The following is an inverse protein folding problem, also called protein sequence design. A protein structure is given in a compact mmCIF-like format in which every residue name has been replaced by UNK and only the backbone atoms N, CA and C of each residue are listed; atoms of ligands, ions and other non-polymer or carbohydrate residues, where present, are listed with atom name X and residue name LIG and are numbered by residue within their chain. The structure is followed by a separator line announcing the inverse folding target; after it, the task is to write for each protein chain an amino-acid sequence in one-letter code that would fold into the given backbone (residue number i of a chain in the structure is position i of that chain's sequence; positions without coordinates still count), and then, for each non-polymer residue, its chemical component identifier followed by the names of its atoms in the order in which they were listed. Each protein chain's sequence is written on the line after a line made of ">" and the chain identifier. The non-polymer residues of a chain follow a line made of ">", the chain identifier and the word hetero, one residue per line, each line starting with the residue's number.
data_IF_964410101067
#
_entry.id   IF_964410101067
#
_cell.length_a   1.000
_cell.length_b   1.000
_cell.length_c   1.000
_cell.angle_alpha   90.00
_cell.angle_beta   90.00
_cell.angle_gamma   90.00
#
_symmetry.space_group_name_H-M   'P 1'
#
loop_
_entity.id
_entity.type
_entity.pdbx_description
1 polymer ?
#
# COMPACT_ATOMS: atom_id res chain seq x y z
N UNK A 1 8.19 -2.08 -30.38
CA UNK A 1 6.86 -1.44 -31.14
C UNK A 1 6.63 0.41 -31.46
N UNK A 2 6.41 0.43 -32.90
CA UNK A 2 6.04 1.71 -33.31
C UNK A 2 5.29 2.79 -32.04
N UNK A 3 5.42 4.13 -32.17
CA UNK A 3 4.52 4.53 -31.17
C UNK A 3 3.49 5.53 -31.89
N UNK A 4 2.14 5.53 -31.44
CA UNK A 4 0.85 6.04 -32.03
C UNK A 4 1.15 7.05 -31.45
N UNK A 5 1.14 8.49 -32.63
CA UNK A 5 0.43 9.52 -32.06
C UNK A 5 -0.43 10.23 -32.42
N UNK A 6 -1.39 10.91 -31.30
CA UNK A 6 -2.96 11.63 -31.72
C UNK A 6 -2.55 12.66 -31.20
N UNK A 7 -3.29 13.67 -31.72
CA UNK A 7 -3.27 15.38 -31.44
C UNK A 7 -4.45 15.69 -31.15
N UNK A 8 -5.01 17.07 -30.56
CA UNK A 8 -6.01 17.76 -30.13
C UNK A 8 -6.84 17.29 -29.77
N UNK A 9 -8.09 17.15 -30.15
CA UNK A 9 -9.61 17.34 -29.70
C UNK A 9 -9.98 15.52 -29.82
N UNK A 10 -9.69 15.21 -30.91
CA UNK A 10 -9.36 13.07 -30.89
C UNK A 10 -8.29 12.57 -29.80
N UNK A 11 -7.46 13.35 -29.50
CA UNK A 11 -6.52 12.64 -27.98
C UNK A 11 -7.24 13.01 -27.12
N UNK A 12 -7.75 14.65 -26.71
CA UNK A 12 -8.59 14.32 -25.63
C UNK A 12 -9.57 13.15 -25.61
N UNK A 13 -10.19 13.02 -26.20
CA UNK A 13 -11.45 12.55 -26.23
C UNK A 13 -11.45 11.03 -25.81
N UNK A 14 -10.23 10.52 -26.52
CA UNK A 14 -10.32 9.11 -26.45
C UNK A 14 -9.14 8.85 -24.88
N UNK A 15 -8.92 9.75 -24.24
CA UNK A 15 -7.87 10.21 -23.05
C UNK A 15 -9.69 9.92 -22.26
N UNK A 16 -10.33 10.89 -22.24
CA UNK A 16 -11.55 11.26 -21.65
C UNK A 16 -12.37 10.10 -21.40
N UNK A 17 -12.80 8.93 -22.22
CA UNK A 17 -13.50 8.03 -22.51
C UNK A 17 -12.63 6.92 -21.63
N UNK A 18 -11.39 6.75 -21.74
CA UNK A 18 -10.64 5.64 -20.67
C UNK A 18 -10.40 6.29 -19.14
N UNK A 19 -10.32 7.48 -18.76
CA UNK A 19 -10.64 8.24 -18.05
C UNK A 19 -12.32 7.82 -17.73
N UNK A 20 -13.52 7.97 -18.33
CA UNK A 20 -14.94 7.68 -18.26
C UNK A 20 -15.11 6.13 -17.35
N UNK A 21 -14.48 5.72 -18.30
CA UNK A 21 -14.53 4.20 -18.31
C UNK A 21 -14.47 3.81 -17.00
N UNK A 22 -12.87 3.79 -16.52
CA UNK A 22 -12.84 3.36 -14.99
C UNK A 22 -13.54 4.02 -14.06
N UNK A 23 -13.69 5.08 -14.42
CA UNK A 23 -14.19 5.78 -12.70
C UNK A 23 -15.55 5.54 -12.90
N UNK A 24 -16.09 5.22 -14.04
CA UNK A 24 -17.75 4.81 -13.97
C UNK A 24 -18.23 3.09 -13.55
N UNK A 25 -17.22 2.34 -13.63
CA UNK A 25 -16.95 1.31 -12.71
C UNK A 25 -16.35 1.49 -11.31
N UNK A 26 -15.35 1.95 -10.98
CA UNK A 26 -15.22 2.33 -9.56
C UNK A 26 -16.17 2.90 -8.68
N UNK A 27 -16.71 4.06 -9.61
CA UNK A 27 -18.18 4.44 -8.97
C UNK A 27 -19.29 3.67 -8.33
N UNK A 28 -19.41 2.93 -9.04
CA UNK A 28 -20.73 1.91 -9.01
C UNK A 28 -19.96 1.86 -7.45
N UNK A 29 -19.07 1.33 -6.62
CA UNK A 29 -19.08 1.00 -5.19
C UNK A 29 -19.52 1.60 -4.62
N UNK A 30 -19.49 3.35 -4.78
CA UNK A 30 -19.22 4.47 -3.98
C UNK A 30 -20.70 4.44 -2.94
N UNK A 31 -20.85 4.57 -2.05
CA UNK A 31 -21.61 4.91 -0.76
C UNK A 31 -22.54 3.98 -0.44
N UNK A 32 -23.61 4.26 0.76
CA UNK A 32 -24.74 3.40 1.37
C UNK A 32 -25.28 2.23 -0.26
N UNK A 33 -25.33 3.14 -1.24
CA UNK A 33 -26.26 2.20 -2.39
C UNK A 33 -24.71 1.98 -3.18
N UNK A 34 -23.74 1.23 -3.18
CA UNK A 34 -22.52 0.96 -3.76
C UNK A 34 -22.63 -0.22 -3.94
N UNK A 35 -22.06 -1.05 -4.83
CA UNK A 35 -22.70 -2.22 -5.69
C UNK A 35 -21.75 -3.23 -5.59
N UNK A 36 -21.44 -4.07 -5.66
CA UNK A 36 -20.29 -5.47 -6.22
C UNK A 36 -19.93 -4.83 -7.28
N UNK A 37 -18.89 -5.62 -7.79
CA UNK A 37 -18.17 -5.74 -9.28
C UNK A 37 -17.68 -6.99 -9.37
N UNK A 38 -18.27 -7.48 -10.62
CA UNK A 38 -17.41 -8.78 -11.01
C UNK A 38 -16.61 -8.59 -12.01
N UNK A 39 -15.67 -9.44 -11.33
CA UNK A 39 -14.18 -9.01 -12.51
C UNK A 39 -13.76 -10.34 -12.40
N UNK A 40 -13.36 -10.37 -13.98
CA UNK A 40 -12.92 -12.01 -15.00
C UNK A 40 -11.83 -12.15 -14.20
N UNK A 41 -11.88 -13.10 -14.37
CA UNK A 41 -10.10 -13.95 -14.08
C UNK A 41 -9.57 -14.62 -15.00
N UNK A 42 -8.83 -14.86 -15.15
CA UNK A 42 -7.95 -16.09 -16.62
C UNK A 42 -7.73 -17.19 -16.17
N UNK A 43 -8.21 -17.57 -15.25
CA UNK A 43 -8.22 -18.90 -14.09
C UNK A 43 -8.88 -18.60 -12.31
N UNK A 44 -9.78 -19.49 -12.50
CA UNK A 44 -10.54 -19.58 -11.58
C UNK A 44 -12.26 -18.71 -11.98
N UNK A 45 -12.95 -18.62 -11.09
CA UNK A 45 -14.62 -18.12 -10.74
C UNK A 45 -14.11 -16.61 -10.84
N UNK A 46 -15.12 -15.99 -11.30
CA UNK A 46 -14.67 -14.00 -11.47
C UNK A 46 -14.74 -14.01 -10.39
N UNK A 47 -14.03 -13.13 -9.49
CA UNK A 47 -13.70 -12.45 -8.62
C UNK A 47 -14.68 -11.22 -8.21
N UNK A 48 -15.49 -11.04 -6.89
CA UNK A 48 -16.76 -10.53 -6.91
C UNK A 48 -15.83 -9.45 -5.77
N UNK A 49 -15.95 -7.70 -6.09
CA UNK A 49 -15.24 -7.09 -5.29
C UNK A 49 -15.82 -5.33 -4.62
N UNK A 50 -16.10 -5.23 -4.17
CA UNK A 50 -17.11 -3.99 -3.38
C UNK A 50 -16.12 -2.87 -3.64
N UNK A 51 -14.81 -2.84 -3.08
CA UNK A 51 -13.93 -1.56 -2.96
C UNK A 51 -13.10 -1.10 -4.48
N UNK A 52 -13.15 -0.29 -4.50
CA UNK A 52 -13.17 0.44 -5.54
C UNK A 52 -11.08 0.29 -6.32
N UNK A 53 -10.03 0.10 -5.53
CA UNK A 53 -9.11 -0.32 -5.87
C UNK A 53 -8.47 -1.36 -6.69
N UNK A 54 -9.15 -3.06 -5.98
CA UNK A 54 -8.95 -3.73 -6.70
C UNK A 54 -9.62 -3.86 -7.67
N UNK A 55 -10.83 -3.12 -8.55
CA UNK A 55 -11.92 -2.73 -9.73
C UNK A 55 -10.39 -2.02 -10.67
N UNK A 56 -9.90 -0.72 -10.03
CA UNK A 56 -9.20 -0.17 -10.64
C UNK A 56 -7.97 -0.55 -11.02
N UNK A 57 -7.17 -1.46 -10.71
CA UNK A 57 -6.37 -2.30 -10.96
C UNK A 57 -6.56 -3.15 -11.80
N UNK A 58 -7.73 -3.85 -12.01
CA UNK A 58 -7.82 -4.82 -13.19
C UNK A 58 -7.91 -4.49 -14.28
N UNK A 59 -8.72 -3.12 -15.03
CA UNK A 59 -9.06 -2.69 -15.77
C UNK A 59 -8.22 -2.34 -16.77
N UNK A 60 -8.31 -2.95 -18.06
CA UNK A 60 -7.19 -2.70 -18.86
C UNK A 60 -8.44 -2.54 -20.28
N UNK A 61 -8.02 -1.45 -21.01
CA UNK A 61 -8.76 -1.45 -22.30
C UNK A 61 -8.13 -1.65 -23.50
N UNK A 62 -8.86 -1.89 -24.80
CA UNK A 62 -8.22 -2.39 -25.74
C UNK A 62 -7.43 -1.35 -26.35
N UNK A 63 -7.94 0.05 -26.84
CA UNK A 63 -7.87 1.23 -27.32
C UNK A 63 -6.85 1.31 -26.42
N UNK A 64 -5.46 2.15 -26.78
CA UNK A 64 -4.06 2.42 -26.54
C UNK A 64 -4.51 3.98 -25.92
N UNK A 65 -5.00 4.67 -26.72
CA UNK A 65 -5.16 5.89 -26.03
C UNK A 65 -6.36 6.19 -24.68
N UNK A 66 -7.13 5.12 -24.45
CA UNK A 66 -8.47 5.24 -23.73
C UNK A 66 -7.62 4.51 -22.97
N UNK A 67 -6.74 3.42 -22.86
CA UNK A 67 -6.08 2.55 -21.59
C UNK A 67 -5.40 3.70 -21.02
N UNK A 68 -4.40 4.72 -21.32
CA UNK A 68 -3.81 5.30 -21.03
C UNK A 68 -4.24 6.43 -20.15
N UNK A 69 -5.59 7.13 -20.66
CA UNK A 69 -6.95 7.74 -19.93
C UNK A 69 -7.02 7.07 -18.52
N UNK A 70 -7.45 5.86 -18.93
CA UNK A 70 -7.75 4.58 -17.45
C UNK A 70 -6.37 5.01 -16.44
N UNK A 71 -4.93 4.63 -16.99
CA UNK A 71 -4.62 4.14 -16.39
C UNK A 71 -3.38 5.65 -15.28
N UNK A 72 -4.18 6.91 -15.92
CA UNK A 72 -3.84 8.52 -15.59
C UNK A 72 -4.65 8.50 -14.48
N UNK A 73 -5.95 7.82 -14.41
CA UNK A 73 -6.70 8.06 -13.37
C UNK A 73 -6.78 7.01 -12.07
N UNK A 74 -6.07 5.80 -12.61
CA UNK A 74 -5.43 4.72 -11.57
C UNK A 74 -4.73 5.05 -10.88
N UNK A 75 -3.68 5.92 -11.48
CA UNK A 75 -2.85 6.39 -10.53
C UNK A 75 -3.34 7.36 -9.12
N UNK A 76 -4.37 7.70 -9.29
CA UNK A 76 -5.20 8.88 -8.50
C UNK A 76 -5.24 7.86 -7.01
N UNK A 77 -6.16 6.87 -8.06
CA UNK A 77 -6.71 5.73 -6.84
C UNK A 77 -5.64 5.19 -5.94
N UNK A 78 -4.64 4.42 -7.14
CA UNK A 78 -3.57 4.02 -5.92
C UNK A 78 -2.81 4.54 -5.47
N UNK A 79 -2.61 6.25 -5.32
CA UNK A 79 -1.53 6.84 -4.79
C UNK A 79 -2.61 7.16 -3.06
N UNK A 80 -4.07 7.10 -3.35
CA UNK A 80 -4.91 7.84 -2.28
C UNK A 80 -4.43 6.16 -1.02
N UNK A 81 -4.78 5.07 -1.95
CA UNK A 81 -4.30 3.88 -1.38
C UNK A 81 -3.32 3.55 -0.44
N UNK A 82 -2.47 4.13 -0.69
CA UNK A 82 -0.95 3.49 -0.38
C UNK A 82 -0.65 4.75 0.65
N UNK A 83 -1.33 5.63 0.92
CA UNK A 83 -0.95 6.79 1.90
C UNK A 83 -1.89 7.04 2.77
N UNK A 84 -3.46 6.80 2.47
CA UNK A 84 -4.80 7.05 3.09
C UNK A 84 -5.10 5.81 3.89
N UNK A 85 -5.19 4.54 3.49
CA UNK A 85 -5.56 3.00 2.50
C UNK A 85 -7.49 2.99 2.65
N UNK A 86 -7.44 4.40 2.66
CA UNK A 86 -9.24 4.55 2.14
C UNK A 86 -9.64 5.56 1.23
N UNK A 87 -10.54 5.73 1.03
CA UNK A 87 -10.98 7.04 0.40
C UNK A 87 -10.87 7.08 -1.37
N UNK A 88 -10.51 5.48 -1.89
CA UNK A 88 -10.06 5.19 -3.16
C UNK A 88 -11.16 6.20 -4.16
N UNK A 89 -11.90 5.25 -4.05
CA UNK A 89 -13.65 5.22 -4.94
C UNK A 89 -13.74 6.75 -4.69
N UNK A 90 -13.48 7.74 -3.89
CA UNK A 90 -13.64 9.23 -3.95
C UNK A 90 -12.77 10.03 -4.47
N UNK A 91 -11.75 9.40 -4.59
CA UNK A 91 -10.12 9.99 -5.07
C UNK A 91 -10.74 10.06 -6.36
N UNK A 92 -10.87 8.79 -7.09
CA UNK A 92 -11.14 8.57 -8.39
C UNK A 92 -12.18 9.35 -9.45
N UNK A 93 -13.61 9.59 -8.49
CA UNK A 93 -14.62 10.20 -8.79
C UNK A 93 -14.36 11.58 -8.77
N UNK A 94 -13.29 12.14 -7.93
CA UNK A 94 -13.26 13.43 -7.91
C UNK A 94 -12.15 14.08 -8.86
N UNK A 95 -11.27 13.12 -9.31
CA UNK A 95 -10.46 13.32 -10.40
C UNK A 95 -11.06 13.63 -12.28
N UNK A 96 -11.98 12.52 -11.94
CA UNK A 96 -12.70 11.88 -13.19
C UNK A 96 -13.29 13.53 -13.14
N UNK A 97 -14.46 14.17 -12.15
CA UNK A 97 -15.00 15.15 -12.55
C UNK A 97 -14.03 16.58 -12.57
N UNK A 98 -12.81 16.83 -11.71
CA UNK A 98 -12.14 17.65 -12.00
C UNK A 98 -11.54 17.77 -13.58
N UNK A 99 -11.04 16.24 -14.06
CA UNK A 99 -10.24 16.30 -15.70
C UNK A 99 -11.55 17.02 -16.65
N UNK A 100 -12.68 16.32 -16.36
CA UNK A 100 -13.89 16.73 -17.47
C UNK A 100 -14.82 18.06 -17.42
N UNK A 101 -14.45 18.73 -16.47
CA UNK A 101 -14.37 20.39 -16.17
C UNK A 101 -13.60 20.93 -16.98
N UNK A 102 -11.92 20.72 -16.31
CA UNK A 102 -11.20 20.72 -16.68
C UNK A 102 -10.73 20.68 -18.53
N UNK A 103 -11.45 19.94 -18.94
CA UNK A 103 -11.63 19.75 -20.71
C UNK A 103 -12.79 20.67 -21.05
N UNK A 104 -13.80 20.80 -20.91
CA UNK A 104 -14.44 22.13 -21.01
C UNK A 104 -13.87 23.18 -20.96
N UNK A 105 -13.49 23.79 -20.29
CA UNK A 105 -12.96 24.94 -20.49
C UNK A 105 -11.66 25.25 -20.93
N UNK A 106 -10.93 24.47 -21.69
CA UNK A 106 -9.93 23.79 -22.81
C UNK A 106 -10.66 24.35 -24.20
N UNK A 107 -11.48 23.57 -24.06
CA UNK A 107 -12.50 23.99 -25.49
C UNK A 107 -12.53 25.15 -25.73
N UNK A 108 -13.73 25.83 -24.64
CA UNK A 108 -13.09 27.04 -24.30
C UNK A 108 -12.44 28.17 -24.87
N UNK A 109 -11.09 27.64 -25.09
CA UNK A 109 -9.84 28.24 -25.28
C UNK A 109 -9.01 28.78 -23.94
N UNK A 110 -9.55 28.06 -22.71
CA UNK A 110 -8.57 28.31 -21.48
C UNK A 110 -7.12 27.95 -21.76
N UNK A 111 -6.75 28.81 -21.01
CA UNK A 111 -4.58 28.32 -21.52
C UNK A 111 -4.76 27.60 -20.35
N UNK A 112 -4.12 26.23 -20.64
CA UNK A 112 -4.25 24.95 -19.63
C UNK A 112 -2.88 25.25 -18.63
N UNK A 113 -1.85 26.03 -18.83
CA UNK A 113 -0.66 26.31 -18.02
C UNK A 113 -1.65 27.19 -16.84
N UNK A 114 -2.40 28.23 -17.52
CA UNK A 114 -3.50 28.90 -16.04
C UNK A 114 -4.44 28.47 -15.34
N UNK A 115 -4.76 27.24 -16.04
CA UNK A 115 -5.86 26.35 -15.42
C UNK A 115 -4.93 25.22 -14.53
N UNK A 116 -3.27 25.20 -14.71
CA UNK A 116 -3.01 24.25 -13.90
C UNK A 116 -2.71 25.18 -12.71
N UNK A 117 -1.60 26.35 -12.81
CA UNK A 117 -1.50 27.30 -11.62
C UNK A 117 -2.58 27.20 -10.53
N UNK A 118 -4.01 27.56 -11.47
CA UNK A 118 -5.62 27.80 -10.59
C UNK A 118 -5.45 26.58 -9.88
N UNK A 119 -5.99 25.03 -10.08
CA UNK A 119 -5.70 23.81 -9.68
C UNK A 119 -4.54 23.40 -8.39
N UNK A 120 -3.48 23.79 -8.53
CA UNK A 120 -2.58 23.75 -7.79
C UNK A 120 -2.90 24.78 -6.17
N UNK A 121 -3.19 26.18 -6.69
CA UNK A 121 -3.84 26.96 -5.79
C UNK A 121 -5.25 26.61 -5.25
N UNK A 122 -5.98 26.24 -5.34
CA UNK A 122 -7.51 25.16 -5.40
C UNK A 122 -7.52 24.17 -4.57
N UNK A 123 -6.21 23.44 -4.95
CA UNK A 123 -6.01 22.29 -3.79
C UNK A 123 -5.10 22.21 -2.29
N UNK A 124 -4.31 23.82 -2.18
CA UNK A 124 -3.86 24.33 -1.08
C UNK A 124 -4.68 24.61 -0.45
N UNK A 125 -5.74 25.52 -1.14
CA UNK A 125 -6.94 26.00 -0.33
C UNK A 125 -8.02 25.17 0.34
N UNK A 126 -8.66 24.28 -0.58
CA UNK A 126 -9.18 22.88 0.27
C UNK A 126 -8.64 22.21 0.90
N UNK A 127 -7.37 21.40 0.74
CA UNK A 127 -6.74 21.03 1.92
C UNK A 127 -6.74 21.79 3.43
N UNK A 128 -6.43 23.09 3.36
CA UNK A 128 -6.51 23.84 4.69
C UNK A 128 -7.58 24.31 5.13
N UNK A 129 -9.00 23.98 4.69
CA UNK A 129 -9.95 24.19 4.54
C UNK A 129 -10.92 22.82 5.06
N UNK A 130 -10.16 22.15 4.74
CA UNK A 130 -10.60 20.06 5.31
C UNK A 130 -9.77 20.10 6.53
N UNK A 131 -8.92 20.51 6.70
CA UNK A 131 -7.73 20.64 8.43
C UNK A 131 -8.66 21.32 9.28
N UNK A 132 -9.61 22.12 8.78
CA UNK A 132 -10.58 22.74 10.17
C UNK A 132 -11.78 21.80 10.21
N UNK A 133 -12.27 21.33 9.38
CA UNK A 133 -13.49 20.62 9.03
C UNK A 133 -13.21 18.99 9.80
N UNK A 134 -11.52 18.08 9.66
CA UNK A 134 -11.57 17.19 10.02
C UNK A 134 -11.96 17.04 11.57
N UNK A 135 -12.31 15.77 11.96
CA UNK A 135 -12.31 14.92 13.48
C UNK A 135 -11.09 13.89 13.64
N UNK A 136 -10.88 14.27 14.82
CA UNK A 136 -9.16 13.40 14.73
C UNK A 136 -10.18 11.91 16.09
N UNK A 137 -10.44 11.25 15.35
CA UNK A 137 -10.82 9.43 15.93
C UNK A 137 -9.69 9.03 17.01
N UNK A 138 -10.75 8.80 17.88
CA UNK A 138 -9.91 8.10 19.63
C UNK A 138 -9.96 6.51 19.24
N UNK A 139 -9.05 5.57 19.80
CA UNK A 139 -9.28 4.65 19.53
C UNK A 139 -10.47 4.00 19.79
N UNK A 140 -11.15 4.33 21.08
CA UNK A 140 -12.92 3.82 21.18
C UNK A 140 -13.36 3.75 19.79
N UNK A 141 -13.15 4.82 18.95
CA UNK A 141 -14.29 4.75 17.72
C UNK A 141 -13.31 4.17 16.45
N UNK A 142 -12.27 3.28 16.57
CA UNK A 142 -12.01 2.46 15.65
C UNK A 142 -12.95 1.60 15.11
N UNK A 143 -13.57 0.79 16.28
CA UNK A 143 -14.84 -0.09 16.04
C UNK A 143 -15.49 0.49 14.42
N UNK A 144 -16.32 1.90 14.45
CA UNK A 144 -17.05 2.15 14.14
C UNK A 144 -16.67 2.03 12.39
N UNK A 145 -15.47 3.13 12.36
CA UNK A 145 -14.09 3.50 11.14
C UNK A 145 -14.05 1.78 10.40
N UNK A 146 -13.80 0.58 11.39
CA UNK A 146 -13.36 -0.49 10.95
C UNK A 146 -14.43 -1.38 10.41
N UNK A 147 -16.15 -1.02 10.85
CA UNK A 147 -17.14 -1.35 10.66
C UNK A 147 -17.24 -1.17 9.20
N UNK A 148 -17.10 0.60 9.15
CA UNK A 148 -17.57 1.23 7.43
C UNK A 148 -17.06 0.16 6.53
N UNK A 149 -15.58 0.35 6.87
CA UNK A 149 -14.71 0.01 6.36
C UNK A 149 -14.75 -1.67 5.61
N UNK A 150 -15.26 -2.55 6.39
CA UNK A 150 -15.21 -4.21 6.37
C UNK A 150 -17.06 -4.79 6.16
N UNK A 151 -17.65 -3.19 5.72
CA UNK A 151 -19.38 -3.33 5.97
C UNK A 151 -19.73 -4.33 7.03
N UNK A 152 -19.37 -4.80 7.91
CA UNK A 152 -19.78 -5.70 9.10
C UNK A 152 -18.89 -5.56 10.33
N UNK A 153 -20.23 -5.16 11.26
CA UNK A 153 -19.82 -4.97 12.48
C UNK A 153 -18.93 -5.86 13.46
N UNK A 154 -19.04 -7.20 12.97
CA UNK A 154 -18.38 -8.52 13.57
C UNK A 154 -16.87 -8.21 13.29
N UNK A 155 -16.58 -8.26 11.86
CA UNK A 155 -15.15 -7.93 11.63
C UNK A 155 -14.73 -6.37 12.13
N UNK A 156 -15.54 -5.29 12.23
CA UNK A 156 -15.26 -3.97 12.79
C UNK A 156 -14.95 -4.28 14.21
N UNK A 157 -15.84 -4.89 15.02
CA UNK A 157 -15.30 -5.31 15.61
C UNK A 157 -13.42 -5.75 16.55
N UNK A 158 -13.70 -7.20 15.66
CA UNK A 158 -12.52 -8.16 15.97
C UNK A 158 -11.34 -7.03 15.74
N UNK A 159 -10.89 -6.11 14.28
CA UNK A 159 -10.26 -5.25 14.13
C UNK A 159 -10.33 -4.26 15.46
N UNK A 160 -10.78 -3.43 15.65
CA UNK A 160 -10.52 -2.64 17.02
C UNK A 160 -9.93 -3.56 18.33
N UNK A 161 -10.29 -4.30 18.40
CA UNK A 161 -9.96 -5.68 19.75
C UNK A 161 -8.62 -5.68 19.52
N UNK A 162 -8.50 -5.98 17.94
CA UNK A 162 -6.79 -6.02 17.22
C UNK A 162 -5.97 -5.17 17.50
N UNK A 163 -6.94 -3.72 17.21
CA UNK A 163 -6.02 -2.39 17.50
C UNK A 163 -5.48 -1.97 18.85
N UNK A 164 -6.35 -2.70 19.60
CA UNK A 164 -6.23 -2.13 21.13
C UNK A 164 -5.42 -3.27 22.24
N UNK A 165 -5.52 -4.40 21.78
CA UNK A 165 -4.44 -5.38 21.79
C UNK A 165 -2.66 -5.07 21.74
N UNK A 166 -2.33 -4.30 20.43
CA UNK A 166 -1.18 -4.23 19.56
C UNK A 166 -0.94 -2.63 20.14
N UNK A 167 -1.31 -2.22 20.87
CA UNK A 167 -1.33 -0.56 21.71
C UNK A 167 -1.64 0.74 20.42
N UNK A 168 -2.68 0.10 19.64
CA UNK A 168 -3.54 1.65 19.07
C UNK A 168 -2.31 1.66 17.90
N UNK A 169 -2.01 3.03 17.70
CA UNK A 169 -1.71 3.48 16.05
C UNK A 169 -0.31 2.77 15.51
N UNK A 170 0.65 3.01 16.79
CA UNK A 170 2.29 2.00 16.22
C UNK A 170 1.97 0.47 16.28
N UNK A 171 1.05 -0.03 16.51
CA UNK A 171 0.65 -1.26 15.77
C UNK A 171 0.83 -2.22 14.75
N UNK A 172 1.21 -2.88 14.45
CA UNK A 172 0.88 -3.59 13.66
C UNK A 172 -0.14 -4.57 13.45
N UNK A 173 -1.03 -4.60 12.01
CA UNK A 173 -2.37 -5.52 12.38
C UNK A 173 -1.95 -6.27 10.67
N UNK A 174 -1.99 -7.17 10.55
CA UNK A 174 -1.83 -8.37 9.12
C UNK A 174 -3.31 -8.81 8.89
N UNK A 175 -3.86 -9.29 8.03
CA UNK A 175 -4.62 -9.84 7.64
C UNK A 175 -4.56 -10.71 6.54
N UNK A 176 -4.47 -12.48 7.19
CA UNK A 176 -4.44 -12.91 5.95
C UNK A 176 -5.15 -14.60 5.96
N UNK A 177 -5.24 -15.25 5.30
CA UNK A 177 -6.23 -16.29 4.71
C UNK A 177 -5.76 -17.44 5.51
N UNK A 178 -6.78 -17.40 6.20
CA UNK A 178 -6.73 -18.55 7.80
C UNK A 178 -7.19 -19.83 6.86
N UNK A 179 -6.58 -21.03 7.75
CA UNK A 179 -7.72 -22.77 7.00
C UNK A 179 -8.76 -22.82 7.85
N UNK A 180 -9.13 -22.19 8.26
CA UNK A 180 -10.33 -22.05 9.39
C UNK A 180 -11.73 -21.70 8.77
N UNK A 181 -12.96 -22.11 8.85
CA UNK A 181 -14.05 -21.33 8.55
C UNK A 181 -14.02 -20.50 9.32
N UNK A 182 -14.07 -20.03 10.46
CA UNK A 182 -13.96 -18.90 11.35
C UNK A 182 -12.69 -18.18 11.59
N UNK A 183 -13.22 -16.90 11.42
CA UNK A 183 -11.95 -15.70 11.63
C UNK A 183 -11.79 -15.77 12.82
N UNK A 184 -10.17 -16.07 13.50
CA UNK A 184 -9.57 -15.82 14.44
C UNK A 184 -8.56 -14.49 14.20
N UNK A 185 -8.59 -14.24 15.73
CA UNK A 185 -7.54 -12.50 16.03
C UNK A 185 -6.33 -13.43 17.06
N UNK A 186 -5.07 -13.67 15.97
CA UNK A 186 -4.07 -14.33 17.28
C UNK A 186 -3.17 -12.84 17.00
N UNK A 187 -2.96 -12.89 18.53
CA UNK A 187 -2.08 -11.54 18.92
C UNK A 187 -0.47 -12.35 19.49
N UNK A 188 0.59 -11.63 19.19
CA UNK A 188 1.73 -11.95 19.24
C UNK A 188 2.68 -10.95 19.94
N UNK A 189 3.57 -10.96 20.95
CA UNK A 189 4.04 -9.92 21.16
C UNK A 189 5.54 -10.05 20.66
N UNK A 190 5.73 -8.91 20.22
CA UNK A 190 7.40 -8.50 19.21
C UNK A 190 6.57 -7.92 18.08
N UNK A 191 7.49 -8.05 17.34
CA UNK A 191 7.54 -7.44 15.64
C UNK A 191 8.08 -8.83 15.00
N UNK A 192 6.89 -8.94 13.83
CA UNK A 192 7.10 -9.90 12.62
C UNK A 192 7.72 -9.43 11.92
N UNK A 193 8.57 -9.89 10.68
CA UNK A 193 8.76 -9.42 9.65
C UNK A 193 8.58 -10.37 8.12
N UNK A 194 8.44 -10.10 7.33
CA UNK A 194 8.10 -11.33 6.50
C UNK A 194 8.84 -11.57 5.62
N UNK A 195 10.52 -11.17 5.95
CA UNK A 195 11.57 -12.01 5.63
C UNK A 195 12.16 -12.55 6.92
N UNK A 196 12.81 -13.62 6.41
CA UNK A 196 13.74 -14.54 7.51
C UNK A 196 14.96 -13.89 7.54
N UNK A 197 15.59 -15.21 7.69
CA UNK A 197 17.26 -14.71 7.64
C UNK A 197 17.92 -14.58 6.57
N UNK A 198 19.16 -13.89 6.20
CA UNK A 198 19.72 -13.74 4.83
C UNK A 198 20.77 -14.87 4.85
N UNK A 199 20.98 -16.23 5.32
CA UNK A 199 21.18 -17.45 4.93
C UNK A 199 20.79 -18.21 5.60
N UNK A 200 20.77 -19.71 5.39
CA UNK A 200 20.11 -20.94 5.89
C UNK A 200 21.23 -21.50 6.96
N UNK A 201 22.19 -20.96 6.62
CA UNK A 201 23.39 -20.90 7.93
C UNK A 201 23.83 -20.26 8.99
N UNK A 202 22.66 -19.38 9.31
CA UNK A 202 22.11 -19.49 10.75
C UNK A 202 20.95 -19.83 11.52
N UNK A 203 20.37 -20.55 10.53
CA UNK A 203 19.63 -21.54 11.25
C UNK A 203 20.12 -22.23 12.75
N UNK A 204 19.51 -22.14 14.07
CA UNK A 204 20.00 -22.75 15.10
C UNK A 204 19.32 -24.28 15.24
N UNK A 205 17.89 -24.75 14.37
CA UNK A 205 17.49 -26.11 14.41
C UNK A 205 17.55 -25.91 13.09
N UNK A 206 18.26 -27.11 12.36
CA UNK A 206 18.40 -27.21 10.73
C UNK A 206 17.39 -27.72 10.63
N UNK A 207 16.78 -28.95 11.58
CA UNK A 207 15.57 -29.71 10.85
C UNK A 207 13.80 -28.85 10.74
N UNK A 208 14.26 -27.71 11.79
CA UNK A 208 13.06 -27.18 11.72
C UNK A 208 13.60 -25.73 10.70
N UNK A 209 14.11 -25.51 10.32
CA UNK A 209 14.80 -24.20 9.72
C UNK A 209 14.74 -23.31 10.08
N UNK A 210 14.65 -23.36 11.50
CA UNK A 210 14.43 -22.11 12.88
C UNK A 210 15.69 -21.63 13.40
N UNK A 211 16.07 -20.54 13.11
CA UNK A 211 16.94 -19.40 13.83
C UNK A 211 16.35 -18.67 15.39
N UNK A 212 16.63 -19.21 16.49
CA UNK A 212 16.42 -18.93 18.10
C UNK A 212 17.17 -18.72 18.34
N UNK A 213 17.47 -17.00 18.65
CA UNK A 213 18.32 -16.79 19.59
C UNK A 213 17.27 -15.74 20.99
N UNK A 214 18.15 -16.11 22.24
CA UNK A 214 18.18 -15.72 23.32
C UNK A 214 18.12 -14.21 23.94
N UNK A 215 17.93 -13.93 24.48
CA UNK A 215 17.97 -11.97 24.58
C UNK A 215 19.58 -11.25 23.98
N UNK A 216 19.23 -11.15 22.40
CA UNK A 216 19.74 -10.76 21.42
C UNK A 216 19.98 -8.90 21.73
N UNK A 217 21.23 -8.71 21.42
CA UNK A 217 21.24 -7.06 21.45
C UNK A 217 20.47 -7.04 19.72
N UNK A 218 19.92 -5.83 19.58
CA UNK A 218 19.32 -6.03 18.38
C UNK A 218 20.33 -4.60 17.31
N UNK A 219 20.85 -5.20 16.72
CA UNK A 219 21.61 -3.47 15.30
C UNK A 219 20.52 -3.27 14.25
N UNK A 220 20.14 -2.12 14.18
CA UNK A 220 19.40 -1.82 13.29
C UNK A 220 20.15 -0.99 12.49
N UNK A 221 20.26 -0.91 11.11
CA UNK A 221 20.45 -0.12 9.78
C UNK A 221 19.72 -0.23 8.47
N UNK A 222 19.50 0.88 8.16
CA UNK A 222 19.13 1.13 6.78
C UNK A 222 20.02 0.96 5.63
N UNK A 223 21.33 0.28 5.63
CA UNK A 223 22.49 0.22 4.59
C UNK A 223 22.57 -0.91 4.17
N UNK A 224 23.11 -1.27 3.07
CA UNK A 224 23.42 -2.64 2.33
C UNK A 224 24.56 -2.42 2.91
N UNK A 225 24.74 -3.83 3.47
CA UNK A 225 26.42 -4.35 4.21
C UNK A 225 26.79 -5.44 3.24
N UNK A 226 27.92 -4.65 2.81
CA UNK A 226 28.44 -6.13 1.75
C UNK A 226 30.06 -6.41 2.26
N UNK A 227 31.01 -5.68 2.54
CA UNK A 227 31.89 -5.83 3.18
C UNK A 227 31.75 -5.74 4.69
N UNK A 228 32.83 -6.78 5.37
CA UNK A 228 33.21 -6.92 6.58
C UNK A 228 33.57 -5.85 7.77
N UNK A 229 34.32 -5.01 6.89
CA UNK A 229 34.97 -4.07 7.43
C UNK A 229 34.11 -2.58 8.16
N UNK A 230 33.01 -2.53 7.45
CA UNK A 230 31.97 -1.61 8.00
C UNK A 230 31.46 -2.35 9.86
N UNK A 231 31.49 -2.93 9.40
CA UNK A 231 30.88 -3.74 10.89
C UNK A 231 32.29 -4.16 11.86
N UNK A 232 33.34 -4.37 11.58
CA UNK A 232 34.30 -4.95 12.21
C UNK A 232 34.28 -4.05 13.63
N UNK A 233 34.22 -2.46 13.25
CA UNK A 233 34.89 -1.80 13.99
C UNK A 233 33.27 -2.01 15.73
N UNK A 234 32.44 -2.32 15.03
CA UNK A 234 31.34 -2.21 16.08
C UNK A 234 31.39 -3.98 16.76
N UNK A 235 31.28 -5.04 15.83
CA UNK A 235 31.84 -6.23 15.99
C UNK A 235 33.07 -6.16 17.50
N UNK A 236 33.83 -5.68 16.79
CA UNK A 236 34.99 -5.74 17.93
C UNK A 236 34.54 -5.32 19.49
N UNK A 237 34.15 -4.30 19.75
CA UNK A 237 33.18 -3.60 20.56
C UNK A 237 32.34 -4.69 21.47
N UNK A 238 31.38 -4.97 20.22
CA UNK A 238 30.44 -5.48 20.81
C UNK A 238 30.89 -7.61 21.63
N UNK A 239 31.60 -7.77 21.36
CA UNK A 239 32.06 -9.42 21.23
C UNK A 239 32.36 -8.64 23.02
N UNK A 240 32.35 -7.87 23.75
CA UNK A 240 33.03 -7.75 24.69
C UNK A 240 31.86 -7.41 25.73
N UNK A 241 30.83 -7.62 24.83
CA UNK A 241 29.56 -6.91 25.76
C UNK A 241 28.34 -8.55 25.84
N UNK A 242 28.60 -8.99 24.60
CA UNK A 242 27.72 -10.29 24.34
C UNK A 242 27.69 -10.96 23.34
N UNK A 243 27.78 -12.08 22.75
CA UNK A 243 28.17 -13.30 21.71
C UNK A 243 26.36 -12.79 20.86
N UNK A 244 25.12 -13.27 21.35
CA UNK A 244 23.68 -12.66 20.86
C UNK A 244 23.50 -11.26 19.96
N UNK A 245 24.07 -11.26 19.20
CA UNK A 245 23.41 -10.11 17.81
C UNK A 245 22.54 -10.62 16.82
N UNK A 246 21.69 -9.85 17.26
CA UNK A 246 20.81 -10.11 15.66
C UNK A 246 21.30 -8.19 14.98
N UNK A 247 21.11 -8.67 13.52
CA UNK A 247 21.11 -7.82 12.76
C UNK A 247 20.17 -7.64 11.65
N UNK A 248 19.54 -6.50 11.86
CA UNK A 248 18.14 -5.98 10.75
C UNK A 248 18.85 -4.92 9.87
N UNK A 249 19.34 -5.39 8.57
CA UNK A 249 19.55 -4.50 7.70
C UNK A 249 18.93 -4.53 6.40
N UNK A 250 18.91 -3.71 5.43
CA UNK A 250 17.98 -3.41 4.03
C UNK A 250 18.73 -4.85 3.34
N UNK A 251 20.00 -5.09 3.49
CA UNK A 251 20.31 -6.40 2.68
C UNK A 251 22.09 -6.38 3.50
N UNK A 252 22.49 -7.70 3.25
CA UNK A 252 23.43 -8.29 4.06
C UNK A 252 23.84 -9.47 3.07
N UNK A 253 25.02 -9.03 2.01
CA UNK A 253 25.49 -10.02 0.99
C UNK A 253 27.39 -10.12 0.83
N UNK A 254 27.38 -10.28 0.06
CA UNK A 254 29.00 -10.60 -0.48
C UNK A 254 30.23 -11.39 0.69
N UNK A 255 30.96 -10.47 1.18
CA UNK A 255 32.13 -11.13 2.03
C UNK A 255 31.29 -10.23 3.25
N UNK A 256 30.57 -9.50 3.81
CA UNK A 256 30.11 -9.50 4.70
C UNK A 256 29.22 -10.77 5.63
N UNK A 257 28.48 -11.02 4.76
CA UNK A 257 27.30 -12.52 4.85
C UNK A 257 28.46 -13.91 5.37
N UNK A 258 29.18 -14.06 4.58
CA UNK A 258 29.98 -15.24 4.77
C UNK A 258 30.95 -14.87 5.96
N UNK A 259 31.65 -14.00 6.14
CA UNK A 259 32.12 -13.61 7.80
C UNK A 259 31.57 -13.92 8.68
N UNK A 260 29.77 -13.43 8.41
CA UNK A 260 29.10 -13.50 10.12
C UNK A 260 28.27 -15.01 9.75
N UNK A 261 28.33 -15.52 8.82
CA UNK A 261 28.04 -16.88 8.78
C UNK A 261 29.49 -17.74 9.58
N UNK A 262 30.64 -17.37 9.05
CA UNK A 262 31.76 -18.14 9.73
C UNK A 262 31.42 -17.77 11.29
N UNK A 263 31.48 -16.76 11.76
CA UNK A 263 31.62 -16.52 13.02
C UNK A 263 30.36 -16.49 13.84
N UNK A 264 29.42 -17.23 13.30
CA UNK A 264 28.09 -17.84 13.88
C UNK A 264 28.53 -19.02 14.15
N UNK A 265 29.04 -19.86 13.20
CA UNK A 265 29.44 -21.58 13.36
C UNK A 265 30.91 -21.67 14.29
N UNK A 266 31.62 -21.06 14.77
CA UNK A 266 32.58 -20.79 15.53
C UNK A 266 31.88 -20.91 16.85
#
# INVERSE_FOLDING_TARGET
>A
MAKQIAYGAEAREKLLAGVNKLADAVATTLGPKGRNVALDRKWGGPSVVHDGVPVAKEIELEDAFENMGAQLIKEASSKTADVAGDGTTTATVLAREIIREGIKEMVSNANPMVMRRGLEKASVYVVEELKKVKKDIKLADAANVATISAADPVLGKLIADALSKVGGKDGVVTVEEGKSIVTTLDHKEGMQFDRGYASQYFSTNLEKMIAEIEDPYILITDKKITTIAELLPFLEKFVKVSKNLVIIADEVEGEALTTLVVNKLK
#
